data_IF_835232887654
#
_entry.id   IF_835232887654
#
_cell.length_a   1.000
_cell.length_b   1.000
_cell.length_c   1.000
_cell.angle_alpha   90.00
_cell.angle_beta   90.00
_cell.angle_gamma   90.00
#
_symmetry.space_group_name_H-M   'P 1'
#
loop_
_entity.id
_entity.type
_entity.pdbx_description
1 polymer ?
#
# COMPACT_ATOMS: atom_id res chain seq x y z
N UNK A 1 6.67 -13.67 -16.02
CA UNK A 1 6.31 -13.73 -15.08
C UNK A 1 5.76 -12.21 -14.74
N UNK A 2 4.51 -11.77 -14.49
CA UNK A 2 3.86 -10.45 -14.20
C UNK A 2 4.42 -9.96 -12.76
N UNK A 3 5.06 -9.09 -12.53
CA UNK A 3 5.39 -8.40 -11.60
C UNK A 3 4.14 -7.65 -10.82
N UNK A 4 4.34 -7.99 -9.45
CA UNK A 4 3.06 -7.45 -8.97
C UNK A 4 3.02 -5.77 -9.17
N UNK A 5 1.51 -5.53 -9.12
CA UNK A 5 1.62 -4.23 -9.20
C UNK A 5 1.46 -3.49 -8.11
N UNK A 6 1.04 -1.90 -7.73
CA UNK A 6 0.70 -1.36 -6.42
C UNK A 6 -0.73 -1.53 -6.51
N UNK A 7 -1.52 -1.69 -7.43
CA UNK A 7 -2.93 -2.12 -7.63
C UNK A 7 -3.52 -3.88 -7.31
N UNK A 8 -2.43 -4.71 -6.98
CA UNK A 8 -2.20 -5.83 -6.78
C UNK A 8 -1.89 -5.69 -4.99
N UNK A 9 -0.99 -5.11 -4.89
CA UNK A 9 -0.91 -4.52 -3.35
C UNK A 9 -2.20 -4.13 -2.39
N UNK A 10 -2.81 -2.81 -3.27
CA UNK A 10 -4.28 -2.19 -3.27
C UNK A 10 -4.76 -3.34 -2.58
N UNK A 11 -5.22 -4.17 -3.75
CA UNK A 11 -6.41 -5.54 -3.72
C UNK A 11 -6.17 -6.54 -2.30
N UNK A 12 -5.08 -6.57 -1.88
CA UNK A 12 -4.02 -7.12 -1.00
C UNK A 12 -4.46 -7.13 0.44
N UNK A 13 -3.89 -5.68 0.59
CA UNK A 13 -4.07 -4.89 1.56
C UNK A 13 -5.53 -4.55 2.31
N UNK A 14 -6.74 -4.65 0.74
CA UNK A 14 -8.00 -4.13 1.04
C UNK A 14 -8.38 -2.45 1.25
N UNK A 15 -7.59 -1.78 0.25
CA UNK A 15 -7.25 -0.31 0.10
C UNK A 15 -7.47 0.44 -1.21
N UNK A 16 -7.17 1.62 -1.52
CA UNK A 16 -7.35 2.26 -3.07
C UNK A 16 -6.10 1.91 -3.06
N UNK A 17 -5.37 2.15 -4.84
CA UNK A 17 -4.30 2.34 -5.31
C UNK A 17 -3.54 3.79 -4.94
N UNK A 18 -4.56 4.68 -4.94
CA UNK A 18 -4.19 6.06 -4.32
C UNK A 18 -3.31 5.81 -2.48
N UNK A 19 -3.82 5.22 -1.74
CA UNK A 19 -3.55 5.23 -0.29
C UNK A 19 -2.50 4.08 -0.53
N UNK A 20 -1.86 3.35 -1.64
CA UNK A 20 -0.88 2.74 -1.52
C UNK A 20 0.25 3.68 -2.21
N UNK A 21 -0.14 4.58 -3.11
CA UNK A 21 1.05 5.53 -3.42
C UNK A 21 1.17 6.45 -2.93
N UNK A 22 0.10 7.15 -1.36
CA UNK A 22 0.51 7.56 -0.49
C UNK A 22 1.24 7.03 0.41
N UNK A 23 1.41 5.63 1.02
CA UNK A 23 2.06 4.75 1.96
C UNK A 23 3.71 4.82 1.41
N UNK A 24 3.40 4.88 -0.40
CA UNK A 24 4.92 4.68 -1.01
C UNK A 24 5.22 5.39 -0.86
N UNK A 25 4.91 7.19 -0.77
CA UNK A 25 4.82 8.12 -0.96
C UNK A 25 5.58 8.91 0.17
N UNK A 26 5.08 8.43 1.41
CA UNK A 26 5.32 8.81 2.63
C UNK A 26 4.16 10.06 2.54
N UNK A 27 3.34 9.75 2.08
CA UNK A 27 2.62 11.13 2.21
C UNK A 27 1.37 11.12 2.70
N UNK A 28 1.05 9.56 3.68
CA UNK A 28 0.23 9.12 4.23
C UNK A 28 -0.10 10.44 5.57
N UNK A 29 0.67 10.64 5.87
CA UNK A 29 0.99 11.56 7.46
C UNK A 29 0.60 12.77 7.29
N UNK A 30 1.38 13.52 5.65
CA UNK A 30 0.46 14.61 5.20
C UNK A 30 -1.20 15.14 4.75
N UNK A 31 -1.58 13.90 4.61
CA UNK A 31 -3.20 13.96 4.40
C UNK A 31 -3.89 13.58 5.65
N UNK A 32 -3.39 12.97 6.43
CA UNK A 32 -4.27 12.60 7.77
C UNK A 32 -5.21 11.72 7.44
N UNK A 33 -5.06 10.73 6.47
CA UNK A 33 -6.29 10.06 6.08
C UNK A 33 -5.97 8.33 6.07
N UNK A 34 -4.80 7.76 6.53
CA UNK A 34 -4.25 6.18 6.47
C UNK A 34 -3.84 6.31 8.01
N UNK A 35 -4.45 5.32 8.26
CA UNK A 35 -4.41 5.10 9.84
C UNK A 35 -3.07 3.82 9.98
N UNK A 36 -2.74 3.69 11.06
CA UNK A 36 -1.45 2.88 11.13
C UNK A 36 -1.91 1.65 10.90
N UNK A 37 -3.08 0.87 11.22
CA UNK A 37 -3.57 -0.27 10.78
C UNK A 37 -3.58 -0.42 9.39
N UNK A 38 -4.22 0.60 8.44
CA UNK A 38 -3.77 0.74 7.41
C UNK A 38 -2.81 0.33 6.17
N UNK A 39 -1.99 1.37 6.98
CA UNK A 39 -0.60 1.43 6.75
C UNK A 39 0.42 0.04 6.97
N UNK A 40 -0.12 -0.53 7.69
CA UNK A 40 0.84 -2.08 8.55
C UNK A 40 0.32 -3.35 7.15
N UNK A 41 -1.25 -2.85 7.15
CA UNK A 41 -1.39 -3.95 6.45
C UNK A 41 -0.82 -3.44 4.66
N UNK A 42 -0.57 -2.26 3.82
CA UNK A 42 -0.31 -2.27 3.25
C UNK A 42 1.27 -2.32 3.32
N UNK A 43 1.99 -2.21 3.73
CA UNK A 43 3.33 -2.79 4.22
C UNK A 43 3.90 -4.13 4.19
N UNK A 44 2.52 -5.21 5.05
CA UNK A 44 2.55 -6.77 4.56
C UNK A 44 2.23 -6.70 3.23
N UNK A 45 1.30 -6.42 2.46
CA UNK A 45 1.06 -6.55 1.90
C UNK A 45 2.34 -6.52 0.25
N UNK A 46 2.80 -5.19 0.51
CA UNK A 46 3.88 -5.46 0.04
C UNK A 46 5.21 -6.13 0.12
N UNK A 47 5.83 -6.54 1.54
CA UNK A 47 6.44 -7.86 1.56
C UNK A 47 5.91 -8.74 0.86
N UNK A 48 4.59 -9.73 0.94
CA UNK A 48 4.04 -10.81 0.70
C UNK A 48 4.34 -10.98 -0.87
N UNK A 49 3.78 -10.17 -1.40
CA UNK A 49 3.77 -9.40 -3.05
C UNK A 49 5.35 -9.51 -3.33
N UNK A 50 6.36 -9.13 -2.80
CA UNK A 50 7.86 -9.14 -3.25
C UNK A 50 7.93 -7.40 -4.36
N UNK A 51 7.17 -6.48 -3.52
CA UNK A 51 7.03 -5.47 -4.54
C UNK A 51 7.77 -4.28 -3.93
N UNK A 52 9.11 -4.41 -4.82
CA UNK A 52 10.13 -3.24 -5.05
C UNK A 52 9.63 -2.01 -5.47
#
# INVERSE_FOLDING_TARGET
MKRPSSRDVARLAGVSQATVSHVINGRDAAKGHVSEETRTRVLAAIQELGYQ
#
